data_IF_689321189887
#
_entry.id   IF_689321189887
#
_cell.length_a   1.000
_cell.length_b   1.000
_cell.length_c   1.000
_cell.angle_alpha   90.00
_cell.angle_beta   90.00
_cell.angle_gamma   90.00
#
_symmetry.space_group_name_H-M   'P 1'
#
loop_
_entity.id
_entity.type
_entity.pdbx_description
1 polymer ?
#
# COMPACT_ATOMS: atom_id res chain seq x y z
N UNK A 1 15.45 -30.53 11.22
CA UNK A 1 15.87 -29.72 11.31
C UNK A 1 15.52 -28.81 10.13
N UNK A 2 14.56 -27.33 10.61
CA UNK A 2 14.02 -26.43 9.46
C UNK A 2 14.91 -26.12 8.33
N UNK A 3 14.31 -25.59 7.37
CA UNK A 3 15.10 -24.74 6.49
C UNK A 3 14.75 -23.27 6.81
N UNK A 4 15.33 -22.75 7.33
CA UNK A 4 14.85 -21.23 7.53
C UNK A 4 14.30 -20.30 6.82
N UNK A 5 13.42 -19.49 7.35
CA UNK A 5 13.49 -18.40 5.71
C UNK A 5 14.21 -17.32 6.04
N UNK A 6 14.32 -16.16 5.60
CA UNK A 6 15.33 -15.01 5.38
C UNK A 6 14.40 -14.48 6.61
N UNK A 7 15.02 -14.12 7.68
CA UNK A 7 14.71 -12.90 8.83
C UNK A 7 14.08 -11.58 8.02
N UNK A 8 12.45 -11.42 8.62
CA UNK A 8 11.99 -10.57 7.62
C UNK A 8 10.70 -11.29 7.62
N UNK A 9 10.49 -12.75 6.94
CA UNK A 9 9.73 -13.24 6.37
C UNK A 9 8.51 -13.63 7.12
N UNK A 10 7.57 -13.44 7.02
CA UNK A 10 6.29 -13.94 7.57
C UNK A 10 6.20 -15.31 7.48
N UNK A 11 6.08 -15.29 8.77
CA UNK A 11 5.78 -17.03 8.51
C UNK A 11 4.55 -17.40 10.00
N UNK A 12 4.17 -18.59 9.83
CA UNK A 12 3.51 -19.40 11.31
C UNK A 12 4.22 -20.31 11.81
N UNK A 13 4.41 -20.34 12.96
CA UNK A 13 5.00 -21.12 14.10
C UNK A 13 4.25 -22.08 15.09
N UNK A 14 3.95 -23.22 14.33
CA UNK A 14 3.86 -24.23 15.42
C UNK A 14 4.89 -24.62 16.41
N UNK A 15 4.81 -24.22 17.89
CA UNK A 15 5.57 -24.85 19.14
C UNK A 15 4.70 -25.42 20.25
N UNK A 16 5.67 -26.03 20.82
CA UNK A 16 5.39 -26.75 21.80
C UNK A 16 5.07 -25.67 23.17
N UNK A 17 4.56 -26.04 24.11
CA UNK A 17 4.24 -25.06 25.48
C UNK A 17 4.93 -25.81 26.44
N UNK A 18 4.86 -24.61 27.42
CA UNK A 18 5.74 -25.61 28.54
C UNK A 18 4.89 -27.13 29.24
N UNK A 19 5.60 -27.94 29.67
CA UNK A 19 5.27 -29.10 29.97
C UNK A 19 3.73 -29.32 30.72
N UNK A 20 3.12 -29.76 30.70
CA UNK A 20 1.79 -29.38 31.61
C UNK A 20 0.24 -28.32 31.05
N UNK A 21 1.21 -27.70 29.64
CA UNK A 21 0.10 -26.64 29.36
C UNK A 21 -0.75 -27.36 28.64
N UNK A 22 -2.17 -26.71 28.45
CA UNK A 22 -3.29 -27.25 27.81
C UNK A 22 -4.38 -25.90 27.22
N UNK A 23 -4.40 -26.11 25.43
CA UNK A 23 -3.12 -27.03 24.69
C UNK A 23 -2.24 -26.74 24.81
N UNK A 24 -1.49 -28.40 24.76
CA UNK A 24 0.30 -28.52 24.82
C UNK A 24 0.89 -27.41 23.96
N UNK A 25 0.38 -27.56 22.62
CA UNK A 25 0.80 -26.70 21.20
C UNK A 25 0.08 -25.20 21.09
N UNK A 26 0.42 -24.16 20.54
CA UNK A 26 0.26 -23.38 20.11
C UNK A 26 0.89 -22.85 18.44
N UNK A 27 0.29 -21.97 17.97
CA UNK A 27 0.63 -21.07 16.90
C UNK A 27 1.47 -19.52 17.45
N UNK A 28 2.06 -19.32 16.61
CA UNK A 28 2.41 -17.93 16.36
C UNK A 28 2.98 -17.47 14.67
N UNK A 29 1.52 -15.99 14.54
CA UNK A 29 1.77 -15.87 13.50
C UNK A 29 2.10 -14.43 12.89
N UNK A 30 3.73 -13.76 12.31
CA UNK A 30 4.09 -12.30 12.50
C UNK A 30 5.59 -12.48 11.29
N UNK A 31 6.13 -11.52 11.44
CA UNK A 31 7.92 -12.10 11.26
C UNK A 31 9.07 -12.61 11.75
N UNK A 32 9.63 -13.10 10.92
CA UNK A 32 10.82 -14.13 11.94
C UNK A 32 11.73 -12.75 11.96
N UNK A 33 12.33 -13.00 13.12
CA UNK A 33 13.66 -12.08 13.89
C UNK A 33 14.21 -12.32 14.28
N UNK A 34 14.68 -13.51 14.48
CA UNK A 34 15.83 -14.44 15.15
C UNK A 34 15.45 -16.21 14.74
N UNK A 35 16.41 -16.60 14.63
CA UNK A 35 16.56 -18.26 14.80
C UNK A 35 17.74 -18.56 15.63
N UNK A 36 18.54 -17.92 15.92
CA UNK A 36 19.46 -18.23 16.76
C UNK A 36 19.90 -16.79 18.10
N UNK A 37 19.87 -17.47 19.60
CA UNK A 37 20.00 -18.73 20.00
C UNK A 37 18.40 -19.37 20.18
N UNK A 38 17.35 -18.50 19.99
CA UNK A 38 15.91 -18.78 20.40
C UNK A 38 15.05 -18.00 18.83
N UNK A 39 14.58 -18.80 18.34
CA UNK A 39 13.31 -18.18 17.27
C UNK A 39 12.37 -17.22 17.82
N UNK A 40 12.81 -15.98 17.40
CA UNK A 40 11.96 -14.94 17.89
C UNK A 40 10.82 -14.63 16.77
N UNK A 41 9.53 -14.64 17.26
CA UNK A 41 8.49 -14.36 16.19
C UNK A 41 7.97 -12.79 16.34
N UNK A 42 7.95 -11.47 15.66
CA UNK A 42 7.00 -10.60 16.11
C UNK A 42 5.70 -10.59 15.43
N UNK A 43 4.51 -10.90 16.44
CA UNK A 43 3.02 -10.54 16.03
C UNK A 43 2.55 -9.72 15.19
N UNK A 44 1.39 -9.74 14.78
CA UNK A 44 0.89 -8.05 14.53
C UNK A 44 0.26 -7.73 15.28
N UNK A 45 0.44 -7.68 17.01
CA UNK A 45 0.54 -6.47 17.85
C UNK A 45 1.40 -6.21 18.39
N UNK A 46 3.00 -6.70 17.63
CA UNK A 46 3.82 -5.93 18.49
C UNK A 46 4.80 -7.12 19.47
N UNK A 47 3.94 -7.94 20.08
CA UNK A 47 4.23 -9.16 20.55
C UNK A 47 5.43 -9.90 19.93
N UNK A 48 6.37 -9.71 20.30
CA UNK A 48 7.87 -10.73 20.10
C UNK A 48 7.23 -12.10 20.61
N UNK A 49 7.07 -13.38 20.27
CA UNK A 49 7.09 -14.61 20.93
C UNK A 49 8.38 -15.38 20.30
N UNK A 50 8.98 -16.13 21.73
CA UNK A 50 10.24 -16.40 21.86
C UNK A 50 10.29 -17.69 22.20
N UNK A 51 11.08 -18.70 21.25
CA UNK A 51 10.26 -20.26 21.37
C UNK A 51 12.15 -21.12 21.28
N UNK A 52 12.32 -21.95 22.15
CA UNK A 52 13.46 -22.60 21.88
C UNK A 52 13.42 -23.17 20.48
N UNK A 53 14.72 -23.54 19.88
CA UNK A 53 14.48 -23.83 18.14
C UNK A 53 14.09 -25.50 18.31
N UNK A 54 14.62 -26.36 19.47
CA UNK A 54 13.69 -27.75 19.66
C UNK A 54 12.24 -28.48 19.64
N UNK A 55 11.86 -27.08 20.52
CA UNK A 55 10.04 -26.83 20.85
C UNK A 55 9.22 -26.45 19.27
N UNK A 56 9.85 -26.58 18.29
CA UNK A 56 9.14 -25.97 17.18
C UNK A 56 8.87 -26.84 16.37
N UNK A 57 7.07 -27.45 16.12
CA UNK A 57 7.06 -28.33 15.48
C UNK A 57 6.67 -28.38 13.98
N UNK A 58 6.75 -26.96 13.82
CA UNK A 58 5.58 -26.93 12.41
C UNK A 58 6.33 -24.93 11.96
N UNK A 59 7.00 -25.30 10.65
CA UNK A 59 7.15 -23.69 10.09
C UNK A 59 6.24 -23.96 8.73
N UNK A 60 5.13 -22.62 8.80
CA UNK A 60 4.97 -22.28 7.02
C UNK A 60 5.67 -21.01 6.71
N UNK A 61 5.69 -20.51 5.67
CA UNK A 61 6.02 -19.43 5.11
C UNK A 61 4.66 -19.00 4.81
N UNK A 62 4.23 -17.68 5.25
CA UNK A 62 2.90 -16.91 4.49
C UNK A 62 3.16 -16.10 3.72
N UNK A 63 2.17 -15.93 2.69
CA UNK A 63 1.95 -14.94 2.02
C UNK A 63 1.87 -13.41 2.34
N UNK A 64 2.11 -12.81 1.98
CA UNK A 64 1.16 -11.16 2.72
C UNK A 64 -0.54 -11.44 3.32
N UNK A 65 -0.45 -10.59 4.38
CA UNK A 65 -1.74 -10.70 4.90
C UNK A 65 -2.62 -10.22 3.47
N UNK A 66 -3.40 -11.07 3.75
CA UNK A 66 -4.46 -10.69 2.81
C UNK A 66 -5.24 -9.12 2.89
N UNK A 67 -4.78 -7.74 2.09
CA UNK A 67 -5.12 -6.48 1.96
C UNK A 67 -6.26 -6.39 2.11
N UNK A 68 -7.42 -5.85 3.25
CA UNK A 68 -8.45 -5.31 3.34
C UNK A 68 -8.98 -4.32 2.22
N UNK A 69 -10.16 -4.72 1.99
CA UNK A 69 -10.91 -3.65 1.03
C UNK A 69 -10.93 -2.19 2.19
N UNK A 70 -10.92 -2.44 3.76
CA UNK A 70 -11.10 -1.01 4.40
C UNK A 70 -9.41 -0.77 4.17
N UNK A 71 -8.67 -1.03 4.22
CA UNK A 71 -6.82 -0.83 4.20
C UNK A 71 -7.08 -0.24 2.95
N UNK A 72 -7.56 -0.54 1.34
CA UNK A 72 -7.45 0.20 0.38
C UNK A 72 -7.67 1.25 0.42
N UNK A 73 -9.37 1.93 1.10
CA UNK A 73 -9.77 2.83 1.01
C UNK A 73 -9.60 3.88 2.03
N UNK A 74 -8.54 3.27 2.94
CA UNK A 74 -7.14 4.16 3.65
C UNK A 74 -6.48 5.25 3.23
N UNK A 75 -5.55 3.83 2.57
CA UNK A 75 -4.48 4.13 1.47
C UNK A 75 -4.96 5.06 0.50
N UNK A 76 -6.04 4.78 -0.55
CA UNK A 76 -6.69 5.76 -1.50
C UNK A 76 -6.96 7.15 -1.04
N UNK A 77 -7.82 7.28 -0.09
CA UNK A 77 -7.74 8.49 0.66
C UNK A 77 -6.38 9.42 1.20
N UNK A 78 -5.90 8.92 1.44
CA UNK A 78 -4.65 9.78 2.04
C UNK A 78 -3.81 10.04 0.90
N UNK A 79 -3.92 8.49 -0.69
CA UNK A 79 -3.36 9.34 -1.64
C UNK A 79 -4.01 10.24 -2.52
N UNK A 80 -5.46 10.36 -2.48
CA UNK A 80 -6.14 11.45 -2.59
C UNK A 80 -5.68 12.50 -2.05
N UNK A 81 -5.61 12.83 -0.42
CA UNK A 81 -5.09 14.27 -0.26
C UNK A 81 -3.85 14.88 -0.78
N UNK A 82 -2.78 13.70 -0.96
CA UNK A 82 -1.78 14.03 -1.58
C UNK A 82 -1.91 14.87 -2.96
N UNK A 83 -2.63 14.44 -3.65
CA UNK A 83 -2.42 14.88 -5.03
C UNK A 83 -4.47 15.50 -5.07
N UNK A 84 -4.49 16.72 -4.78
CA UNK A 84 -6.59 16.86 -4.54
C UNK A 84 -6.72 17.11 -5.69
N UNK A 85 -5.93 17.91 -6.59
CA UNK A 85 -6.43 18.15 -8.17
C UNK A 85 -7.08 20.31 -7.69
N UNK A 86 -7.15 20.83 -8.43
CA UNK A 86 -7.76 21.81 -8.57
C UNK A 86 -9.53 22.02 -8.04
N UNK A 87 -10.22 20.98 -8.43
CA UNK A 87 -11.72 20.97 -8.15
C UNK A 87 -11.85 19.39 -7.31
N UNK A 88 -12.43 19.57 -6.27
CA UNK A 88 -13.09 18.60 -5.98
C UNK A 88 -14.48 18.09 -5.53
N UNK A 89 -15.02 17.09 -5.61
CA UNK A 89 -16.33 17.40 -5.28
C UNK A 89 -16.84 15.71 -4.87
N UNK A 90 -17.39 15.43 -3.61
CA UNK A 90 -18.15 14.20 -3.42
C UNK A 90 -19.72 13.85 -4.47
N UNK A 91 -19.93 12.50 -4.39
CA UNK A 91 -20.51 12.19 -4.88
C UNK A 91 -21.15 10.43 -4.98
N UNK A 92 -22.34 10.89 -4.34
CA UNK A 92 -22.64 9.30 -3.91
C UNK A 92 -21.07 8.26 -3.61
N UNK A 93 -20.22 8.76 -2.58
CA UNK A 93 -19.38 7.74 -2.18
C UNK A 93 -18.08 7.81 -3.18
N UNK A 94 -18.18 8.45 -4.41
CA UNK A 94 -16.95 8.87 -5.06
C UNK A 94 -16.18 10.15 -4.95
N UNK A 95 -15.04 10.14 -4.64
CA UNK A 95 -14.37 11.95 -4.78
C UNK A 95 -13.95 11.91 -6.10
N UNK A 96 -14.55 13.00 -6.94
CA UNK A 96 -13.81 13.44 -8.16
C UNK A 96 -13.31 14.84 -7.83
N UNK A 97 -12.22 14.47 -8.61
CA UNK A 97 -10.81 15.21 -9.15
C UNK A 97 -10.51 15.77 -10.39
N UNK A 98 -10.38 17.16 -10.45
CA UNK A 98 -10.03 17.90 -12.12
C UNK A 98 -8.93 18.75 -11.66
N UNK A 99 -7.95 18.42 -12.72
CA UNK A 99 -6.76 19.82 -12.39
C UNK A 99 -5.24 18.91 -11.81
N UNK A 100 -4.25 20.07 -11.84
CA UNK A 100 -2.72 19.42 -11.39
C UNK A 100 -2.73 18.02 -11.94
N UNK A 101 -2.67 17.52 -13.12
CA UNK A 101 -2.43 16.38 -13.38
C UNK A 101 -3.74 15.12 -12.99
N UNK A 102 -4.46 15.89 -12.24
CA UNK A 102 -5.50 14.40 -11.68
C UNK A 102 -6.79 14.69 -12.08
N UNK A 103 -7.15 13.57 -13.08
CA UNK A 103 -8.66 14.08 -13.97
C UNK A 103 -9.53 12.55 -14.26
N UNK A 104 -10.11 12.31 -12.94
CA UNK A 104 -10.09 10.86 -12.54
C UNK A 104 -11.14 10.81 -11.25
N UNK A 105 -12.23 10.02 -11.02
CA UNK A 105 -13.39 9.77 -9.94
C UNK A 105 -12.76 8.52 -9.41
N UNK A 106 -12.64 8.29 -7.97
CA UNK A 106 -12.02 7.37 -7.24
C UNK A 106 -13.35 6.82 -6.61
N UNK A 107 -13.74 5.55 -6.05
CA UNK A 107 -14.61 4.86 -5.37
C UNK A 107 -13.72 4.75 -3.34
N UNK A 108 -14.15 5.91 -3.26
CA UNK A 108 -13.69 6.58 -1.82
C UNK A 108 -14.09 5.77 -0.27
N UNK A 109 -15.57 6.13 -0.82
CA UNK A 109 -16.55 5.18 0.25
C UNK A 109 -17.62 4.05 0.22
N UNK A 110 -17.73 3.48 1.16
CA UNK A 110 -18.29 2.44 1.13
C UNK A 110 -19.65 1.97 0.14
N UNK A 111 -20.40 3.59 0.35
CA UNK A 111 -21.39 3.56 -0.58
C UNK A 111 -21.46 3.78 -2.14
N UNK A 112 -19.98 3.84 -2.71
CA UNK A 112 -19.93 3.69 -3.94
C UNK A 112 -20.65 3.04 -4.76
N UNK A 113 -21.84 2.72 -5.70
CA UNK A 113 -21.96 2.24 -6.76
C UNK A 113 -21.49 2.84 -8.14
N UNK A 114 -21.99 1.57 -9.21
CA UNK A 114 -22.05 1.87 -10.67
C UNK A 114 -22.83 2.87 -11.12
N UNK A 115 -24.04 3.19 -10.22
CA UNK A 115 -25.44 3.80 -10.51
C UNK A 115 -24.93 5.11 -10.74
N UNK A 116 -23.97 5.61 -9.90
CA UNK A 116 -23.44 7.17 -9.71
C UNK A 116 -22.99 7.67 -10.97
N UNK A 117 -22.10 6.68 -12.14
CA UNK A 117 -21.29 7.18 -13.56
C UNK A 117 -21.92 7.85 -14.20
N UNK A 118 -23.39 8.07 -14.25
CA UNK A 118 -24.14 8.76 -15.64
C UNK A 118 -23.76 10.39 -14.57
N UNK A 119 -23.47 10.04 -13.54
CA UNK A 119 -23.39 11.96 -12.61
C UNK A 119 -22.01 12.41 -12.57
N UNK A 120 -21.21 11.18 -12.03
CA UNK A 120 -19.70 11.92 -12.56
C UNK A 120 -19.00 12.09 -13.78
N UNK A 121 -19.69 11.31 -15.30
CA UNK A 121 -19.79 11.72 -16.62
C UNK A 121 -19.89 13.11 -16.81
N UNK A 122 -21.48 13.43 -16.05
CA UNK A 122 -21.54 14.73 -16.55
C UNK A 122 -20.77 15.80 -15.71
N UNK A 123 -20.43 15.79 -14.51
CA UNK A 123 -19.31 16.58 -13.81
C UNK A 123 -18.35 17.27 -14.58
N UNK A 124 -17.55 16.04 -15.22
CA UNK A 124 -16.49 15.99 -16.16
C UNK A 124 -16.52 16.83 -17.31
N UNK A 125 -17.86 16.31 -17.91
CA UNK A 125 -18.38 17.31 -19.01
C UNK A 125 -18.80 18.42 -19.14
N UNK A 126 -19.17 19.08 -18.07
CA UNK A 126 -19.54 20.65 -17.73
C UNK A 126 -17.90 21.31 -17.71
N UNK A 127 -16.48 20.26 -17.46
CA UNK A 127 -15.38 21.34 -17.50
C UNK A 127 -14.90 20.85 -18.55
N UNK A 128 -15.55 20.25 -19.54
CA UNK A 128 -14.62 20.16 -20.98
C UNK A 128 -13.68 19.14 -20.93
N UNK A 129 -13.93 18.16 -19.97
CA UNK A 129 -13.06 16.76 -19.80
C UNK A 129 -13.26 15.34 -19.43
N UNK A 130 -12.80 15.10 -19.91
CA UNK A 130 -13.09 13.31 -20.38
C UNK A 130 -13.22 12.48 -19.23
N UNK A 131 -14.07 12.17 -18.85
CA UNK A 131 -14.74 11.41 -17.38
C UNK A 131 -14.05 10.27 -17.60
N UNK A 132 -13.16 10.19 -16.65
CA UNK A 132 -12.45 8.71 -16.42
C UNK A 132 -12.24 8.04 -14.62
N UNK A 133 -12.52 7.01 -14.29
CA UNK A 133 -12.42 6.23 -13.47
C UNK A 133 -11.38 5.56 -13.12
N UNK A 134 -11.06 5.80 -11.78
CA UNK A 134 -9.76 5.18 -11.46
C UNK A 134 -10.55 4.18 -10.21
N UNK A 135 -10.50 2.63 -10.51
CA UNK A 135 -10.83 1.46 -9.35
C UNK A 135 -9.95 0.87 -8.88
N UNK A 136 -9.82 0.91 -7.53
CA UNK A 136 -8.91 0.02 -6.95
C UNK A 136 -9.51 -1.23 -7.09
N UNK A 137 -8.54 -2.53 -7.15
CA UNK A 137 -9.06 -3.78 -7.01
C UNK A 137 -9.81 -3.99 -5.82
N UNK A 138 -10.89 -4.78 -5.69
CA UNK A 138 -12.27 -5.00 -4.84
C UNK A 138 -13.00 -4.18 -4.39
N UNK A 139 -12.80 -2.75 -4.94
CA UNK A 139 -13.82 -1.46 -4.08
C UNK A 139 -14.71 -1.39 -4.80
N UNK A 140 -15.05 -1.97 -6.32
CA UNK A 140 -16.13 -1.72 -7.31
C UNK A 140 -16.17 -3.27 -7.97
N UNK A 141 -17.53 -4.10 -8.33
CA UNK A 141 -17.51 -5.00 -9.43
C UNK A 141 -17.43 -4.05 -10.82
N UNK A 142 -16.63 -4.82 -11.36
CA UNK A 142 -16.21 -4.49 -12.57
C UNK A 142 -16.69 -4.87 -14.05
N UNK A 143 -17.48 -4.52 -14.96
CA UNK A 143 -18.15 -4.98 -15.96
C UNK A 143 -17.19 -6.45 -16.86
N UNK A 144 -17.48 -7.32 -17.03
CA UNK A 144 -17.36 -8.44 -17.35
C UNK A 144 -16.54 -7.89 -19.35
N UNK A 145 -15.93 -7.85 -19.66
CA UNK A 145 -15.21 -7.56 -20.71
C UNK A 145 -14.74 -6.41 -20.45
N UNK A 146 -14.57 -5.47 -19.98
CA UNK A 146 -14.26 -4.28 -19.56
C UNK A 146 -12.90 -4.31 -19.43
N UNK A 147 -12.11 -3.36 -20.31
CA UNK A 147 -10.43 -3.55 -20.31
C UNK A 147 -10.03 -2.43 -19.82
N UNK A 148 -9.03 -2.27 -19.03
CA UNK A 148 -8.08 -0.71 -18.16
C UNK A 148 -7.61 -0.54 -19.39
N UNK A 149 -7.74 1.08 -19.67
CA UNK A 149 -6.85 1.69 -20.32
C UNK A 149 -5.74 1.77 -19.66
N UNK A 150 -5.39 1.98 -18.63
CA UNK A 150 -4.15 2.15 -18.00
C UNK A 150 -4.58 0.99 -16.58
N UNK A 151 -2.98 0.88 -16.08
CA UNK A 151 -2.81 -0.05 -14.56
C UNK A 151 -2.11 0.62 -13.77
N UNK A 152 -2.17 0.54 -12.60
CA UNK A 152 -1.16 1.34 -11.32
C UNK A 152 -0.87 -0.23 -10.44
N UNK A 153 0.21 -0.71 -9.59
CA UNK A 153 0.44 -0.90 -8.77
C UNK A 153 0.60 -0.29 -7.73
N UNK A 154 -0.39 -0.31 -6.79
CA UNK A 154 0.37 0.72 -5.29
C UNK A 154 0.81 -0.46 -4.30
N UNK A 155 1.92 0.41 -4.16
CA UNK A 155 3.10 -0.97 -2.75
C UNK A 155 3.10 0.26 -1.74
N UNK A 156 3.51 -1.34 -0.74
CA UNK A 156 3.82 -0.28 0.36
C UNK A 156 4.86 -0.86 1.53
N UNK A 157 5.16 0.05 2.46
CA UNK A 157 6.14 -0.49 3.29
C UNK A 157 5.97 -0.08 4.70
N UNK A 158 6.24 -0.79 6.13
CA UNK A 158 5.92 -0.15 7.15
C UNK A 158 7.60 0.75 7.13
N UNK A 159 6.81 2.25 7.76
CA UNK A 159 8.05 3.22 8.01
C UNK A 159 8.12 3.35 9.53
N UNK A 160 9.67 3.32 9.83
CA UNK A 160 10.06 3.60 11.66
C UNK A 160 11.42 4.41 11.57
N UNK A 161 11.02 5.45 12.81
CA UNK A 161 12.28 6.76 12.70
C UNK A 161 13.33 5.44 13.37
N UNK A 162 13.94 4.92 12.17
CA UNK A 162 15.66 4.57 12.65
C UNK A 162 16.66 5.74 12.72
N UNK A 163 17.98 5.21 13.53
CA UNK A 163 18.71 6.47 13.49
C UNK A 163 18.93 7.63 12.60
N UNK A 164 19.02 9.09 13.09
CA UNK A 164 19.08 10.12 11.88
C UNK A 164 19.58 10.13 10.72
N UNK A 165 19.11 9.86 9.68
CA UNK A 165 20.05 9.72 8.39
C UNK A 165 19.88 11.11 8.15
N UNK A 166 21.03 11.50 7.99
CA UNK A 166 21.58 13.76 7.21
C UNK A 166 20.13 13.83 6.77
N UNK A 167 19.47 15.33 6.62
CA UNK A 167 18.88 15.86 5.74
C UNK A 167 19.68 15.67 4.53
N UNK A 168 18.52 15.32 3.30
CA UNK A 168 18.86 15.10 2.04
C UNK A 168 19.04 16.29 1.61
N UNK A 169 20.67 16.79 1.26
CA UNK A 169 21.39 17.97 0.58
C UNK A 169 20.34 18.28 -0.83
N UNK A 170 20.18 19.56 -1.07
CA UNK A 170 19.15 19.81 -2.18
C UNK A 170 19.18 19.31 -3.66
N UNK A 171 20.31 18.07 -3.82
CA UNK A 171 19.71 17.26 -5.25
C UNK A 171 19.48 16.05 -4.83
N UNK A 172 19.21 16.01 -3.55
CA UNK A 172 18.55 14.05 -3.62
C UNK A 172 16.94 14.93 -3.48
N UNK A 173 16.59 15.44 -3.40
CA UNK A 173 15.23 16.73 -3.64
C UNK A 173 14.83 16.74 -4.81
N UNK A 174 15.65 16.84 -6.11
CA UNK A 174 15.71 16.73 -7.13
C UNK A 174 15.20 15.48 -7.93
N UNK A 175 15.59 13.96 -7.37
CA UNK A 175 15.39 12.61 -7.42
C UNK A 175 14.10 12.64 -7.19
N UNK A 176 13.36 13.13 -6.14
CA UNK A 176 12.45 12.41 -5.53
C UNK A 176 11.28 13.39 -4.71
N UNK A 177 10.49 13.11 -4.60
CA UNK A 177 9.76 13.70 -3.86
C UNK A 177 8.84 13.36 -2.79
N UNK A 178 8.27 13.59 -1.39
CA UNK A 178 7.32 13.32 -0.63
C UNK A 178 6.35 14.29 -0.09
N UNK A 179 5.29 13.41 0.29
CA UNK A 179 3.76 14.09 0.80
C UNK A 179 3.30 13.39 1.97
N UNK A 180 3.18 13.79 3.24
CA UNK A 180 2.70 12.88 4.75
C UNK A 180 1.12 13.24 4.23
N UNK A 181 0.59 12.66 4.44
CA UNK A 181 -1.05 12.62 4.76
C UNK A 181 -1.74 11.43 5.55
N UNK A 182 -2.97 12.29 6.32
CA UNK A 182 -3.22 11.44 7.40
C UNK A 182 -4.38 10.64 6.71
N UNK A 183 -4.82 9.14 7.17
CA UNK A 183 -5.71 8.22 6.17
C UNK A 183 -6.69 8.64 7.13
N UNK A 184 -8.47 8.39 6.84
CA UNK A 184 -9.39 8.20 7.84
C UNK A 184 -9.28 7.07 8.73
N UNK A 185 -8.59 6.07 8.78
CA UNK A 185 -8.21 5.01 10.24
C UNK A 185 -7.29 5.51 10.87
N UNK A 186 -6.88 7.02 11.31
CA UNK A 186 -5.76 7.55 11.45
C UNK A 186 -4.17 6.90 11.30
N UNK A 187 -4.14 6.36 10.20
CA UNK A 187 -2.82 5.85 9.67
C UNK A 187 -2.13 7.18 9.37
N UNK A 188 -0.89 7.39 9.18
CA UNK A 188 -0.17 8.72 8.97
C UNK A 188 0.85 7.99 7.74
N UNK A 189 0.31 8.68 6.87
CA UNK A 189 1.03 7.85 5.56
C UNK A 189 2.28 9.06 4.74
N UNK A 190 3.20 8.40 4.22
CA UNK A 190 4.05 9.20 3.35
C UNK A 190 4.06 8.80 1.57
N UNK A 191 3.76 9.45 1.09
CA UNK A 191 3.55 9.37 -0.48
C UNK A 191 4.73 9.71 -1.36
N UNK A 192 5.28 8.41 -1.87
CA UNK A 192 6.55 9.36 -2.74
C UNK A 192 6.54 8.95 -3.98
N UNK A 193 6.89 10.00 -4.77
CA UNK A 193 7.02 10.53 -5.96
C UNK A 193 8.44 10.03 -6.75
N UNK A 194 8.74 9.74 -7.97
CA UNK A 194 10.01 10.21 -8.11
C UNK A 194 10.32 10.50 -9.61
N UNK A 195 11.38 11.54 -10.03
CA UNK A 195 11.46 11.86 -10.90
C UNK A 195 12.98 11.20 -11.59
N UNK A 196 13.77 10.57 -10.19
CA UNK A 196 15.21 9.74 -10.84
C UNK A 196 14.43 8.34 -11.83
N UNK A 197 15.95 7.61 -12.21
CA UNK A 197 15.47 6.27 -12.76
C UNK A 197 15.59 5.17 -11.31
N UNK A 198 14.78 4.31 -12.00
CA UNK A 198 14.87 3.16 -10.90
C UNK A 198 16.17 2.43 -10.38
N UNK A 199 16.75 2.25 -11.19
CA UNK A 199 18.26 1.83 -11.26
C UNK A 199 19.27 2.67 -10.81
N UNK A 200 18.88 3.78 -10.52
CA UNK A 200 19.95 5.10 -9.89
C UNK A 200 20.13 4.57 -8.66
N UNK A 201 21.29 4.28 -7.73
CA UNK A 201 21.41 4.07 -6.43
C UNK A 201 21.04 5.38 -5.60
N UNK A 202 21.25 6.94 -6.50
CA UNK A 202 20.84 7.85 -5.98
C UNK A 202 19.53 8.35 -5.54
N UNK A 203 18.68 8.09 -6.57
CA UNK A 203 17.37 7.94 -6.25
C UNK A 203 16.93 6.97 -5.50
N UNK A 204 17.39 5.97 -4.77
CA UNK A 204 16.88 4.82 -3.67
C UNK A 204 17.60 5.78 -2.56
N UNK A 205 18.42 5.71 -2.69
CA UNK A 205 18.90 7.33 -1.58
C UNK A 205 18.37 8.30 -1.12
N UNK A 206 17.94 9.08 -1.93
CA UNK A 206 17.16 10.01 -2.22
C UNK A 206 15.20 9.69 -0.88
N UNK A 207 14.47 8.47 -2.13
CA UNK A 207 13.81 7.55 -1.17
C UNK A 207 14.14 7.45 -0.10
N UNK A 208 15.03 6.52 0.61
CA UNK A 208 15.31 6.51 2.20
C UNK A 208 15.26 7.96 2.48
N UNK A 209 16.34 8.59 2.39
CA UNK A 209 16.27 10.12 2.98
C UNK A 209 14.06 10.46 3.38
N UNK A 210 13.76 10.76 2.36
CA UNK A 210 12.46 11.00 2.81
C UNK A 210 11.76 10.33 3.43
N UNK A 211 11.58 9.26 3.85
CA UNK A 211 10.89 7.59 4.67
C UNK A 211 11.59 8.16 6.05
N UNK A 212 12.76 8.13 6.27
CA UNK A 212 13.11 8.85 7.09
C UNK A 212 12.58 10.15 8.09
N UNK A 213 12.64 11.67 6.99
CA UNK A 213 11.84 12.95 7.41
C UNK A 213 10.72 12.60 7.42
N UNK A 214 10.01 11.22 6.66
CA UNK A 214 8.56 11.53 6.93
C UNK A 214 8.21 10.51 8.54
N UNK A 215 8.87 9.73 8.74
CA UNK A 215 8.79 9.05 10.32
C UNK A 215 9.17 9.81 11.60
N UNK A 216 9.76 10.58 11.03
CA UNK A 216 10.40 11.77 12.37
C UNK A 216 9.00 12.55 11.79
N UNK A 217 8.54 13.05 11.46
CA UNK A 217 6.61 13.25 11.49
C UNK A 217 5.64 12.75 11.60
N UNK A 218 5.82 11.03 12.35
CA UNK A 218 4.74 10.35 12.58
C UNK A 218 4.59 9.70 11.27
N UNK A 219 4.77 9.74 10.21
CA UNK A 219 4.73 8.56 9.16
C UNK A 219 5.05 7.30 9.99
N UNK A 220 4.04 6.51 9.89
CA UNK A 220 3.93 4.67 10.36
C UNK A 220 4.11 4.12 8.99
N UNK A 221 4.04 4.51 7.84
CA UNK A 221 3.69 3.81 6.68
C UNK A 221 4.15 4.52 5.41
N UNK A 222 4.58 3.78 4.52
CA UNK A 222 5.20 5.03 2.90
C UNK A 222 4.23 4.13 2.00
N UNK A 223 4.13 4.56 0.69
CA UNK A 223 3.55 4.23 -0.24
C UNK A 223 4.55 4.70 -1.54
N UNK A 224 3.89 4.19 -2.53
CA UNK A 224 4.39 4.02 -4.17
C UNK A 224 3.91 3.68 -4.88
N UNK A 225 3.17 4.65 -5.73
CA UNK A 225 2.61 4.23 -7.27
C UNK A 225 3.32 3.82 -8.07
N UNK A 226 3.49 2.58 -9.03
CA UNK A 226 4.15 2.83 -10.34
C UNK A 226 3.26 2.60 -11.27
N UNK A 227 3.29 2.48 -12.95
CA UNK A 227 3.05 1.79 -13.54
C UNK A 227 2.63 0.33 -13.47
N UNK A 228 1.72 -0.28 -14.43
CA UNK A 228 1.56 -1.88 -13.80
C UNK A 228 2.27 -2.74 -14.42
N UNK A 229 2.87 -2.37 -15.62
CA UNK A 229 4.33 -2.65 -15.99
C UNK A 229 5.97 -2.73 -16.02
N UNK A 230 5.64 -1.34 -14.76
CA UNK A 230 6.82 -1.08 -14.38
C UNK A 230 7.66 -1.98 -13.69
N UNK A 231 9.40 -1.92 -13.89
CA UNK A 231 9.93 -2.94 -13.07
C UNK A 231 10.04 -2.54 -11.49
N UNK A 232 10.46 -3.76 -10.80
CA UNK A 232 9.66 -4.23 -9.26
C UNK A 232 11.22 -3.37 -8.84
N UNK A 233 12.40 -3.18 -9.40
CA UNK A 233 13.37 -3.50 -8.92
C UNK A 233 13.88 -2.21 -8.08
N UNK A 234 13.54 -1.03 -7.80
CA UNK A 234 13.96 0.16 -6.80
C UNK A 234 12.26 -0.12 -5.73
N UNK A 235 11.40 -0.76 -5.68
CA UNK A 235 10.66 -0.94 -5.19
C UNK A 235 11.09 -1.90 -4.29
N UNK A 236 11.83 -3.39 -4.59
CA UNK A 236 12.36 -4.31 -4.14
C UNK A 236 13.53 -4.04 -2.91
N UNK A 237 13.99 -3.16 -3.27
CA UNK A 237 15.10 -2.82 -3.07
C UNK A 237 14.83 -1.52 -1.82
N UNK A 238 13.96 -1.03 -1.85
CA UNK A 238 13.43 -0.03 -0.55
C UNK A 238 12.55 -0.75 0.23
N UNK A 239 12.33 -1.83 0.12
CA UNK A 239 11.60 -2.82 0.90
C UNK A 239 10.23 -2.64 1.02
N UNK A 240 9.41 -1.75 -0.05
CA UNK A 240 7.97 -2.21 -0.58
C UNK A 240 7.59 -3.26 -1.18
N UNK A 241 6.52 -3.31 -0.65
CA UNK A 241 5.50 -5.00 -1.37
C UNK A 241 4.40 -4.59 -1.63
N UNK A 242 3.48 -5.46 -2.87
CA UNK A 242 2.42 -5.21 -3.45
C UNK A 242 1.39 -4.86 -2.37
N UNK A 243 0.56 -3.96 -2.68
CA UNK A 243 -0.68 -3.72 -1.94
C UNK A 243 -1.76 -4.42 -2.19
N UNK A 244 -2.25 -3.50 -3.57
CA UNK A 244 -3.56 -3.75 -4.50
C UNK A 244 -2.76 -3.04 -5.92
N UNK A 245 -4.26 -3.05 -6.44
CA UNK A 245 -3.47 -1.98 -8.32
C UNK A 245 -4.93 -1.40 -8.60
N UNK A 246 -4.62 -0.20 -9.02
CA UNK A 246 -5.75 0.19 -9.78
C UNK A 246 -5.59 0.77 -10.90
N UNK A 247 -7.09 0.39 -11.62
CA UNK A 247 -7.56 0.04 -12.89
C UNK A 247 -8.00 1.48 -13.29
N UNK A 248 -7.73 1.93 -14.47
CA UNK A 248 -8.51 3.28 -15.07
C UNK A 248 -9.54 2.84 -16.71
N UNK A 249 -10.84 3.16 -16.42
CA UNK A 249 -11.50 2.89 -17.35
C UNK A 249 -11.86 4.63 -17.54
N UNK A 250 -12.54 4.49 -18.67
CA UNK A 250 -13.44 5.97 -19.74
C UNK A 250 -14.65 5.43 -18.48
N UNK A 251 -15.67 6.81 -18.36
CA UNK A 251 -17.04 6.41 -17.66
C UNK A 251 -17.98 6.28 -18.91
N UNK A 252 -17.42 6.49 -19.88
CA UNK A 252 -18.52 5.97 -20.90
C UNK A 252 -18.36 4.58 -21.80
N UNK A 253 -17.66 3.43 -20.56
CA UNK A 253 -18.02 2.62 -21.16
C UNK A 253 -19.04 1.61 -21.07
N UNK A 254 -19.90 1.14 -21.96
CA UNK A 254 -21.25 0.37 -22.26
C UNK A 254 -20.86 -0.91 -21.38
N UNK A 255 -20.42 -1.20 -20.38
CA UNK A 255 -20.57 -1.81 -19.18
C UNK A 255 -21.29 -2.16 -17.93
N UNK A 256 -20.79 -0.56 -17.54
CA UNK A 256 -21.34 -0.04 -15.97
C UNK A 256 -22.69 -0.20 -15.75
N UNK A 257 -23.53 0.11 -17.33
CA UNK A 257 -25.09 -0.23 -16.88
C UNK A 257 -25.30 -1.28 -16.57
N UNK A 258 -24.65 -2.34 -16.49
CA UNK A 258 -25.30 -4.03 -16.49
C UNK A 258 -24.19 -4.15 -14.72
N UNK A 259 -23.77 -3.54 -14.26
CA UNK A 259 -23.31 -3.89 -12.96
C UNK A 259 -24.05 -3.58 -11.60
#
# INVERSE_FOLDING_TARGET
MFSWPELGTRVTLRYRRAKGSVPPLTDAVGHLLAVEPSVRVRTKTGAVVEVAADDVVALRVLTDAPVRTSQIRALEHAAAAATPGRERAWLEGWLLRAGEGVNYAVPLDVSATAGAIPAIEAWYERRGLTARLAIPDRLLPLPPGVSARHTERVLVRDVSASTPVEPATGGELALARATVTDAPDGTRWVGLSRTGTADDPATAAACEALLAWAAARGATRGYLVVPGTASMALADALGFRAHHRRRYFPARSLGWDTV
#
